data_IF_290494282388
#
_entry.id   IF_290494282388
#
_cell.length_a   1.000
_cell.length_b   1.000
_cell.length_c   1.000
_cell.angle_alpha   90.00
_cell.angle_beta   90.00
_cell.angle_gamma   90.00
#
_symmetry.space_group_name_H-M   'P 1'
#
loop_
_entity.id
_entity.type
_entity.pdbx_description
1 polymer ?
#
# COMPACT_ATOMS: atom_id res chain seq x y z
N UNK A 1 -70.77 -3.14 9.10
CA UNK A 1 -71.22 -3.21 10.25
C UNK A 1 -71.14 -4.82 10.22
N UNK A 2 -70.20 -5.41 11.86
CA UNK A 2 -69.99 -6.31 12.37
C UNK A 2 -68.40 -6.60 11.75
N UNK A 3 -67.48 -7.52 12.85
CA UNK A 3 -66.85 -7.03 13.95
C UNK A 3 -65.73 -7.72 14.36
N UNK A 4 -65.08 -6.91 14.78
CA UNK A 4 -63.46 -7.81 15.49
C UNK A 4 -64.19 -8.71 16.54
N UNK A 5 -63.46 -9.99 16.39
CA UNK A 5 -63.60 -11.35 17.21
C UNK A 5 -62.03 -11.48 17.58
N UNK A 6 -61.17 -10.52 18.45
CA UNK A 6 -60.24 -10.92 19.37
C UNK A 6 -60.58 -12.61 20.32
N UNK A 7 -60.20 -13.47 20.14
CA UNK A 7 -59.77 -14.33 21.09
C UNK A 7 -58.82 -14.65 22.11
N UNK A 8 -59.08 -13.52 23.43
CA UNK A 8 -57.99 -14.11 24.47
C UNK A 8 -58.27 -14.89 25.05
N UNK A 9 -57.80 -16.45 25.01
CA UNK A 9 -58.27 -17.52 26.27
C UNK A 9 -57.18 -18.33 25.90
N UNK A 10 -55.90 -18.52 26.73
CA UNK A 10 -55.41 -19.21 27.09
C UNK A 10 -54.04 -18.34 28.41
N UNK A 11 -54.55 -18.26 29.79
CA UNK A 11 -54.01 -18.07 30.58
C UNK A 11 -54.61 -19.14 31.85
N UNK A 12 -54.25 -19.74 32.28
CA UNK A 12 -54.40 -20.51 33.61
C UNK A 12 -53.05 -21.31 33.91
N UNK A 13 -52.16 -20.18 34.82
CA UNK A 13 -52.07 -21.48 35.91
C UNK A 13 -51.09 -22.80 36.47
N UNK A 14 -50.04 -23.11 36.36
CA UNK A 14 -49.39 -23.66 37.00
C UNK A 14 -48.17 -22.79 38.04
N UNK A 15 -48.35 -22.00 38.95
CA UNK A 15 -47.30 -21.59 39.86
C UNK A 15 -47.36 -22.80 41.16
N UNK A 16 -46.03 -23.41 40.76
CA UNK A 16 -45.48 -24.81 41.88
C UNK A 16 -44.03 -23.08 41.70
N UNK A 17 -44.18 -22.55 43.37
CA UNK A 17 -42.62 -22.64 43.82
C UNK A 17 -41.72 -23.35 44.28
N UNK A 18 -41.02 -23.83 44.23
CA UNK A 18 -39.53 -24.67 45.46
C UNK A 18 -38.52 -24.73 44.55
N UNK A 19 -37.67 -24.29 45.65
CA UNK A 19 -36.35 -24.98 45.58
C UNK A 19 -35.14 -23.69 44.49
N UNK A 20 -34.62 -22.55 45.31
CA UNK A 20 -33.85 -22.51 45.25
C UNK A 20 -32.97 -23.14 45.68
N UNK A 21 -31.70 -23.61 44.75
CA UNK A 21 -30.83 -24.00 44.90
C UNK A 21 -29.45 -22.67 44.15
N UNK A 22 -29.05 -22.29 44.85
CA UNK A 22 -27.24 -21.61 44.21
C UNK A 22 -26.86 -22.17 44.85
N UNK A 23 -26.11 -22.54 43.37
CA UNK A 23 -24.81 -23.66 43.42
C UNK A 23 -23.84 -22.23 42.32
N UNK A 24 -23.02 -21.85 43.33
CA UNK A 24 -22.00 -20.57 43.44
C UNK A 24 -21.07 -21.67 43.02
N UNK A 25 -20.82 -22.22 41.60
CA UNK A 25 -19.31 -23.01 41.48
C UNK A 25 -18.87 -22.84 40.25
N UNK A 26 -18.41 -21.94 39.45
CA UNK A 26 -18.06 -21.81 37.95
C UNK A 26 -18.01 -20.70 37.39
N UNK A 27 -16.53 -19.89 37.80
CA UNK A 27 -16.33 -18.78 37.18
C UNK A 27 -16.65 -18.57 35.85
N UNK A 28 -17.14 -17.49 36.09
CA UNK A 28 -18.27 -16.79 34.30
C UNK A 28 -17.05 -16.42 33.29
N UNK A 29 -17.47 -17.60 32.43
CA UNK A 29 -17.97 -16.73 30.74
C UNK A 29 -18.42 -15.54 31.01
N UNK A 30 -18.21 -14.31 31.06
CA UNK A 30 -18.62 -13.08 30.98
C UNK A 30 -19.70 -13.16 29.40
N UNK A 31 -21.01 -12.51 29.91
CA UNK A 31 -22.08 -12.75 28.85
C UNK A 31 -21.59 -11.61 28.01
N UNK A 32 -20.68 -11.27 28.28
CA UNK A 32 -20.22 -9.95 26.92
C UNK A 32 -19.45 -10.61 26.12
N UNK A 33 -18.87 -11.45 26.47
CA UNK A 33 -17.87 -12.43 25.02
C UNK A 33 -18.67 -12.56 24.08
N UNK A 34 -19.68 -12.69 23.84
CA UNK A 34 -20.68 -12.36 22.25
C UNK A 34 -20.99 -11.47 21.85
N UNK A 35 -20.60 -10.21 22.21
CA UNK A 35 -21.02 -9.13 21.62
C UNK A 35 -19.91 -8.21 21.15
N UNK A 36 -18.74 -8.31 21.22
CA UNK A 36 -18.25 -7.63 19.93
C UNK A 36 -17.14 -8.09 19.01
N UNK A 37 -17.93 -8.82 18.32
CA UNK A 37 -17.24 -9.28 16.91
C UNK A 37 -15.79 -8.00 16.42
N UNK A 38 -14.80 -7.91 17.19
CA UNK A 38 -13.61 -6.99 16.36
C UNK A 38 -14.07 -6.95 14.87
N UNK A 39 -14.25 -5.76 13.90
CA UNK A 39 -13.76 -5.50 12.49
C UNK A 39 -12.91 -6.22 12.53
N UNK A 40 -12.84 -7.06 11.18
CA UNK A 40 -11.53 -7.61 10.43
C UNK A 40 -10.48 -6.65 10.74
N UNK A 41 -10.79 -5.36 9.93
CA UNK A 41 -10.20 -4.41 9.40
C UNK A 41 -9.10 -3.05 10.81
N UNK A 42 -10.27 -3.28 11.43
CA UNK A 42 -9.61 -2.35 12.90
C UNK A 42 -8.69 -3.89 13.47
N UNK A 43 -8.66 -4.93 13.69
CA UNK A 43 -7.87 -5.76 14.16
C UNK A 43 -6.63 -5.71 13.59
N UNK A 44 -6.80 -5.91 12.14
CA UNK A 44 -5.61 -5.99 11.07
C UNK A 44 -4.94 -4.39 11.30
N UNK A 45 -5.36 -3.74 11.28
CA UNK A 45 -4.88 -1.83 11.53
C UNK A 45 -4.06 -2.19 13.19
N UNK A 46 -4.42 -2.35 13.84
CA UNK A 46 -4.14 -2.15 15.38
C UNK A 46 -2.59 -3.24 15.41
N UNK A 47 -2.51 -4.57 14.13
CA UNK A 47 -1.42 -5.17 14.14
C UNK A 47 -0.45 -4.48 13.22
N UNK A 48 -1.03 -3.58 12.28
CA UNK A 48 -0.10 -2.84 11.40
C UNK A 48 0.46 -1.52 12.39
N UNK A 49 -0.26 -1.13 13.47
CA UNK A 49 0.34 -0.12 14.54
C UNK A 49 1.24 -0.65 15.45
N UNK A 50 1.26 -1.79 15.36
CA UNK A 50 2.30 -2.84 16.49
C UNK A 50 3.86 -3.39 15.90
N UNK A 51 3.77 -2.91 14.68
CA UNK A 51 4.62 -3.43 13.36
C UNK A 51 4.80 -4.53 13.67
N UNK A 52 3.17 -5.31 13.47
CA UNK A 52 3.47 -6.89 12.58
C UNK A 52 2.23 -7.14 11.72
N UNK A 53 3.04 -6.97 10.50
CA UNK A 53 2.45 -7.06 9.21
C UNK A 53 1.78 -8.67 8.95
N UNK A 54 2.26 -9.56 9.31
CA UNK A 54 2.08 -11.09 9.37
C UNK A 54 0.85 -11.43 10.07
N UNK A 55 0.65 -10.67 11.19
CA UNK A 55 -0.40 -10.95 12.05
C UNK A 55 -1.63 -10.17 11.65
N UNK A 56 -1.49 -8.61 10.95
CA UNK A 56 -2.44 -7.97 9.97
C UNK A 56 -2.76 -9.08 8.74
N UNK A 57 -2.01 -9.79 7.99
CA UNK A 57 -1.97 -10.32 6.41
C UNK A 57 -2.93 -11.71 7.38
N UNK A 58 -2.82 -12.52 8.35
CA UNK A 58 -3.37 -13.55 8.33
C UNK A 58 -5.12 -12.97 8.98
N UNK A 59 -5.07 -12.42 9.39
CA UNK A 59 -6.08 -11.86 9.95
C UNK A 59 -7.29 -11.53 8.65
N UNK A 60 -6.82 -10.73 7.81
CA UNK A 60 -7.41 -10.13 6.80
C UNK A 60 -7.46 -11.35 5.99
N UNK A 61 -6.52 -12.37 5.22
CA UNK A 61 -6.24 -13.47 4.49
C UNK A 61 -7.81 -14.48 5.09
N UNK A 62 -8.19 -14.69 6.40
CA UNK A 62 -9.07 -15.26 6.98
C UNK A 62 -10.45 -14.65 6.66
N UNK A 63 -10.47 -13.42 6.65
CA UNK A 63 -11.54 -12.37 6.80
C UNK A 63 -12.06 -12.13 4.90
N UNK A 64 -11.15 -12.18 4.21
CA UNK A 64 -11.48 -12.07 2.87
C UNK A 64 -12.38 -13.40 2.53
N UNK A 65 -11.55 -15.08 3.45
CA UNK A 65 -12.56 -16.09 2.47
C UNK A 65 -13.82 -16.00 2.71
N UNK A 66 -14.67 -15.21 3.76
CA UNK A 66 -15.92 -15.00 3.42
C UNK A 66 -16.43 -13.59 2.80
N UNK A 67 -15.20 -12.69 2.51
CA UNK A 67 -15.80 -11.84 1.92
C UNK A 67 -14.90 -11.18 0.77
N UNK A 68 -14.75 -12.02 -0.56
CA UNK A 68 -12.93 -12.09 -1.25
C UNK A 68 -13.39 -10.74 -1.77
N UNK A 69 -14.48 -9.71 -2.39
CA UNK A 69 -14.39 -8.85 -2.91
C UNK A 69 -14.29 -7.28 -2.07
N UNK A 70 -13.85 -7.91 -0.49
CA UNK A 70 -13.94 -6.52 0.22
C UNK A 70 -13.14 -5.35 -0.02
N UNK A 71 -13.29 -4.45 -0.63
CA UNK A 71 -12.02 -3.18 -1.10
C UNK A 71 -11.11 -2.63 0.02
N UNK A 72 -12.06 -2.53 1.18
CA UNK A 72 -11.50 -2.12 2.24
C UNK A 72 -10.46 -2.83 3.24
N UNK A 73 -10.81 -4.69 2.64
CA UNK A 73 -9.93 -5.40 3.54
C UNK A 73 -8.86 -5.85 2.47
N UNK A 74 -9.34 -5.80 1.45
CA UNK A 74 -7.81 -5.80 0.33
C UNK A 74 -7.32 -4.61 0.21
N UNK A 75 -7.57 -2.97 0.42
CA UNK A 75 -6.71 -2.20 1.31
C UNK A 75 -5.65 -2.19 1.98
N UNK A 76 -6.25 -2.43 3.39
CA UNK A 76 -5.28 -2.61 4.36
C UNK A 76 -4.56 -3.89 3.77
N UNK A 77 -4.98 -5.08 3.18
CA UNK A 77 -3.91 -6.28 2.74
C UNK A 77 -2.72 -5.69 2.29
N UNK A 78 -3.28 -4.61 0.96
CA UNK A 78 -1.88 -4.19 0.80
C UNK A 78 -0.78 -3.61 1.21
N UNK A 79 -1.32 -2.86 2.19
CA UNK A 79 -0.67 -2.30 3.29
C UNK A 79 -0.33 -2.95 4.32
N UNK A 80 -0.41 -4.13 4.35
CA UNK A 80 -0.06 -4.87 5.49
C UNK A 80 1.62 -5.50 4.24
N UNK A 81 1.55 -5.96 3.24
CA UNK A 81 2.51 -6.62 2.65
C UNK A 81 3.32 -5.76 1.97
N UNK A 82 3.18 -4.67 1.29
CA UNK A 82 4.00 -3.14 1.94
C UNK A 82 4.94 -3.44 2.75
N UNK A 83 4.37 -2.88 3.95
CA UNK A 83 5.19 -2.61 5.49
C UNK A 83 5.93 -4.00 5.97
N UNK A 84 5.38 -5.15 5.47
CA UNK A 84 6.36 -6.65 5.22
C UNK A 84 7.60 -5.79 4.68
N UNK A 85 7.56 -5.68 3.70
CA UNK A 85 8.66 -5.54 2.46
C UNK A 85 9.37 -4.27 3.43
N UNK A 86 9.38 -3.74 3.95
CA UNK A 86 9.52 -2.84 4.76
C UNK A 86 9.15 -1.39 4.20
N UNK A 87 8.40 -1.19 3.56
CA UNK A 87 7.79 0.16 2.29
C UNK A 87 6.56 0.63 3.42
N UNK A 88 6.97 2.05 4.07
CA UNK A 88 5.83 2.53 4.59
C UNK A 88 5.25 3.49 3.57
N UNK A 89 4.05 3.62 3.40
CA UNK A 89 3.51 4.22 2.68
C UNK A 89 3.62 6.18 2.72
N UNK A 90 3.37 6.15 4.05
CA UNK A 90 3.52 7.65 4.26
C UNK A 90 4.65 7.70 4.76
N UNK A 91 5.42 6.91 5.28
CA UNK A 91 7.06 7.85 5.05
C UNK A 91 7.47 7.72 3.78
N UNK A 92 7.53 7.28 2.90
CA UNK A 92 8.16 7.01 1.41
C UNK A 92 7.00 8.42 0.83
N UNK A 93 5.81 8.71 0.85
CA UNK A 93 5.23 9.90 0.46
C UNK A 93 5.88 11.38 1.41
N UNK A 94 5.91 11.27 2.68
CA UNK A 94 6.83 12.40 2.95
C UNK A 94 7.81 12.66 2.61
N UNK A 95 9.14 11.66 2.33
CA UNK A 95 10.09 12.09 1.80
C UNK A 95 10.27 12.41 0.25
N UNK A 96 8.68 11.81 -0.49
CA UNK A 96 8.56 12.57 -1.81
C UNK A 96 8.07 13.40 -1.79
N UNK A 97 6.98 13.95 -1.09
CA UNK A 97 6.51 15.16 -1.03
C UNK A 97 7.24 16.74 -0.27
N UNK A 98 8.36 16.27 0.23
CA UNK A 98 8.84 17.58 1.19
C UNK A 98 9.66 18.05 0.30
N UNK A 99 9.27 19.52 -0.62
CA UNK A 99 10.09 20.61 -0.84
C UNK A 99 8.83 22.10 -1.00
N UNK A 100 8.68 22.69 -0.31
CA UNK A 100 7.43 24.03 -1.40
C UNK A 100 7.63 24.87 0.22
N UNK A 101 8.76 25.57 0.87
CA UNK A 101 8.47 26.43 2.47
C UNK A 101 9.79 27.15 2.70
N UNK A 102 10.88 27.20 2.06
CA UNK A 102 12.04 27.79 2.35
C UNK A 102 12.72 28.23 1.01
N UNK A 103 12.21 29.78 0.50
CA UNK A 103 12.76 31.09 -0.05
C UNK A 103 14.41 31.04 -0.39
N UNK A 104 15.08 30.20 0.52
CA UNK A 104 16.50 30.43 0.46
C UNK A 104 17.41 29.13 0.55
N UNK A 105 17.88 28.97 -0.80
CA UNK A 105 19.14 27.95 -0.81
C UNK A 105 19.28 26.87 0.24
N UNK A 106 18.87 25.69 -0.07
CA UNK A 106 18.92 24.56 -0.39
C UNK A 106 18.07 23.29 -1.11
N UNK A 107 18.14 23.04 -2.29
CA UNK A 107 17.54 22.33 -3.11
C UNK A 107 17.63 21.03 -2.51
N UNK A 108 16.65 20.00 -1.49
CA UNK A 108 16.52 18.96 -1.10
C UNK A 108 15.49 18.65 -2.53
N UNK A 109 15.21 18.80 -3.76
CA UNK A 109 14.64 18.68 -4.77
C UNK A 109 15.17 17.19 -5.32
N UNK A 110 14.18 16.44 -5.58
CA UNK A 110 15.13 15.24 -6.25
C UNK A 110 15.93 15.94 -8.20
N UNK A 111 15.88 17.07 -7.96
CA UNK A 111 16.90 17.72 -8.67
C UNK A 111 17.25 19.16 -7.99
N UNK A 112 18.16 19.16 -7.26
CA UNK A 112 19.85 19.86 -7.28
C UNK A 112 20.30 19.25 -5.87
N UNK A 113 21.52 19.46 -5.61
CA UNK A 113 23.02 19.92 -6.67
C UNK A 113 24.35 18.89 -6.11
N UNK A 114 24.21 18.87 -7.80
CA UNK A 114 25.59 18.06 -7.49
C UNK A 114 26.14 16.26 -7.81
N UNK A 115 25.51 15.90 -9.15
CA UNK A 115 26.23 14.82 -9.21
C UNK A 115 26.08 13.50 -8.83
N UNK A 116 24.50 13.38 -8.36
CA UNK A 116 24.50 11.97 -7.93
C UNK A 116 22.61 12.01 -8.31
N UNK A 117 22.23 10.90 -9.13
CA UNK A 117 20.87 11.40 -9.77
C UNK A 117 19.72 10.91 -8.14
N UNK A 118 18.89 11.93 -8.40
CA UNK A 118 17.62 11.90 -7.93
C UNK A 118 17.01 10.68 -7.46
N UNK A 119 17.63 9.39 -7.99
CA UNK A 119 16.93 8.16 -7.98
C UNK A 119 17.55 7.33 -6.98
N UNK A 120 18.93 7.70 -6.80
CA UNK A 120 19.41 7.18 -5.77
C UNK A 120 19.55 7.07 -4.73
N UNK A 121 19.08 8.64 -4.36
CA UNK A 121 18.41 9.06 -3.31
C UNK A 121 17.18 8.28 -2.61
N UNK A 122 16.12 7.43 -3.47
CA UNK A 122 15.18 6.57 -2.94
C UNK A 122 15.84 5.59 -2.52
N UNK A 123 17.19 4.96 -2.67
CA UNK A 123 17.67 3.45 -1.94
C UNK A 123 18.19 3.98 -0.53
N UNK A 124 18.33 4.87 -0.09
CA UNK A 124 18.37 5.13 1.37
C UNK A 124 17.07 4.71 2.06
N UNK A 125 15.74 4.91 1.33
CA UNK A 125 14.46 4.60 1.61
C UNK A 125 13.75 3.65 1.87
N UNK A 126 14.24 2.76 0.78
CA UNK A 126 13.86 1.78 0.63
C UNK A 126 14.87 0.36 1.53
N UNK A 127 14.64 -0.83 1.71
CA UNK A 127 15.29 -2.37 2.57
C UNK A 127 15.89 -2.40 1.27
N UNK A 128 16.48 -3.35 1.84
CA UNK A 128 17.52 -4.54 0.75
C UNK A 128 16.46 -5.03 -0.07
N UNK A 129 16.72 -5.01 -1.65
CA UNK A 129 16.37 -6.04 -2.53
C UNK A 129 16.33 -7.51 -2.50
N UNK A 130 15.56 -7.57 -1.51
CA UNK A 130 15.49 -9.23 -1.83
C UNK A 130 14.40 -9.97 -2.32
N UNK A 131 14.15 -10.90 -2.83
CA UNK A 131 12.92 -11.95 -3.91
C UNK A 131 11.87 -11.65 -3.11
N UNK A 132 11.71 -11.99 -1.51
CA UNK A 132 10.85 -11.94 -0.59
C UNK A 132 10.12 -10.24 -0.72
N UNK A 133 11.02 -9.24 -0.76
CA UNK A 133 11.27 -7.81 -0.47
C UNK A 133 10.24 -7.78 -1.91
N UNK A 134 11.09 -7.61 -3.28
CA UNK A 134 10.16 -8.13 -4.47
C UNK A 134 8.96 -8.51 -4.35
N UNK A 135 8.36 -9.83 -4.05
CA UNK A 135 7.31 -10.59 -4.07
C UNK A 135 6.55 -9.81 -3.32
N UNK A 136 6.79 -9.65 -2.41
CA UNK A 136 5.40 -8.61 -1.31
C UNK A 136 5.29 -7.53 -1.81
N UNK A 137 5.72 -6.70 -2.21
CA UNK A 137 5.58 -5.17 -2.83
C UNK A 137 5.08 -5.27 -4.23
N UNK A 138 4.69 -6.44 -4.71
CA UNK A 138 4.67 -6.40 -6.28
C UNK A 138 3.38 -7.13 -5.99
N UNK A 139 3.31 -7.87 -4.86
CA UNK A 139 1.34 -8.35 -4.78
C UNK A 139 1.00 -7.40 -4.15
N UNK A 140 1.46 -6.65 -3.18
CA UNK A 140 0.91 -5.17 -2.58
C UNK A 140 0.49 -4.12 -4.22
N UNK A 141 1.01 -4.20 -4.53
CA UNK A 141 0.80 -3.41 -6.09
C UNK A 141 -0.37 -3.98 -6.74
N UNK A 142 -0.41 -5.14 -7.02
CA UNK A 142 -1.45 -6.11 -7.24
C UNK A 142 -2.38 -6.43 -6.96
N UNK A 143 -2.76 -6.33 -5.75
CA UNK A 143 -3.35 -6.28 -4.71
C UNK A 143 -4.85 -4.97 -5.03
N UNK A 144 -4.32 -3.74 -5.32
CA UNK A 144 -4.91 -2.30 -5.38
C UNK A 144 -4.77 -2.19 -6.54
N UNK A 145 -4.41 -3.10 -7.53
CA UNK A 145 -4.42 -2.53 -9.02
C UNK A 145 -5.39 -3.31 -9.89
N UNK A 146 -5.57 -4.51 -9.66
CA UNK A 146 -6.06 -5.76 -10.00
C UNK A 146 -7.31 -6.55 -9.40
N UNK A 147 -7.10 -6.25 -7.97
CA UNK A 147 -8.09 -7.04 -7.29
C UNK A 147 -9.43 -6.02 -6.73
N UNK A 148 -9.11 -4.98 -6.21
CA UNK A 148 -9.88 -3.77 -6.08
C UNK A 148 -10.49 -3.19 -7.66
N UNK A 149 -11.63 -3.41 -7.70
CA UNK A 149 -12.59 -2.85 -8.92
C UNK A 149 -12.38 -1.34 -9.08
N UNK A 150 -11.80 -0.73 -9.85
CA UNK A 150 -11.47 0.63 -10.21
C UNK A 150 -12.59 1.38 -9.63
N UNK A 151 -13.96 1.32 -9.82
CA UNK A 151 -15.31 1.75 -9.17
C UNK A 151 -15.37 1.87 -7.93
N UNK A 152 -14.33 0.93 -6.94
CA UNK A 152 -14.62 0.44 -5.60
C UNK A 152 -13.27 1.34 -5.22
N UNK A 153 -12.61 1.42 -5.70
CA UNK A 153 -11.17 2.28 -5.19
C UNK A 153 -11.33 3.93 -5.03
N UNK A 154 -11.06 4.03 -3.41
CA UNK A 154 -11.08 5.19 -2.97
C UNK A 154 -10.05 5.91 -3.25
N UNK A 155 -9.86 7.22 -2.86
CA UNK A 155 -8.63 8.47 -3.61
C UNK A 155 -7.32 7.56 -2.67
N UNK A 156 -7.41 7.15 -1.46
CA UNK A 156 -6.60 6.83 -0.76
C UNK A 156 -6.08 5.45 -1.39
N UNK A 157 -6.57 4.51 -2.22
CA UNK A 157 -5.93 3.40 -2.10
C UNK A 157 -5.30 3.53 -4.03
N UNK A 158 -5.80 4.63 -4.51
CA UNK A 158 -5.15 5.06 -6.22
C UNK A 158 -3.73 5.61 -5.35
N UNK A 159 -3.99 6.83 -4.10
CA UNK A 159 -2.11 7.27 -3.71
C UNK A 159 -1.58 6.17 -3.72
N UNK A 160 -1.87 4.98 -2.49
CA UNK A 160 -1.16 4.10 -1.89
C UNK A 160 -0.70 3.32 -3.04
N UNK A 161 -1.11 2.91 -4.67
CA UNK A 161 -0.58 1.97 -5.35
C UNK A 161 0.24 2.97 -6.06
N UNK A 162 0.12 3.90 -6.26
CA UNK A 162 1.15 4.98 -6.75
C UNK A 162 2.49 5.15 -6.23
N UNK A 163 2.13 4.95 -4.64
CA UNK A 163 3.44 5.04 -3.67
C UNK A 163 4.37 3.84 -4.08
N UNK A 164 3.51 2.25 -3.79
CA UNK A 164 3.90 1.17 -3.72
C UNK A 164 4.72 0.89 -5.23
N UNK A 165 3.83 1.40 -6.74
CA UNK A 165 4.59 1.31 -7.57
C UNK A 165 6.21 1.78 -7.70
N UNK A 166 6.06 3.11 -7.24
CA UNK A 166 7.25 3.83 -6.96
C UNK A 166 8.90 3.14 -6.58
N UNK A 167 7.85 2.40 -5.36
CA UNK A 167 8.62 1.77 -4.44
C UNK A 167 9.15 0.31 -4.67
N UNK A 168 7.95 -0.33 -5.90
CA UNK A 168 8.78 -1.36 -6.67
C UNK A 168 9.93 -1.03 -7.62
N UNK A 169 9.55 -0.07 -8.46
CA UNK A 169 10.26 0.37 -9.54
C UNK A 169 11.67 0.73 -8.87
N UNK A 170 12.21 1.15 -7.70
CA UNK A 170 12.90 1.80 -7.15
C UNK A 170 13.85 0.69 -6.48
N UNK A 171 13.30 -0.52 -6.20
CA UNK A 171 13.69 -1.69 -5.63
C UNK A 171 13.95 -2.61 -6.69
N UNK A 172 13.35 -2.34 -8.11
CA UNK A 172 13.49 -3.45 -9.36
C UNK A 172 15.00 -2.69 -9.73
N UNK A 173 15.11 -1.53 -9.86
CA UNK A 173 16.77 -0.56 -10.12
C UNK A 173 17.78 -0.99 -9.10
N UNK A 174 17.46 -1.19 -7.88
CA UNK A 174 17.97 -1.46 -6.31
C UNK A 174 18.88 -2.69 -6.49
N UNK A 175 17.94 -3.81 -7.26
CA UNK A 175 18.50 -4.97 -7.22
C UNK A 175 19.20 -5.73 -8.24
N UNK A 176 19.32 -4.40 -9.32
CA UNK A 176 20.53 -4.15 -10.29
C UNK A 176 21.88 -3.81 -9.79
N UNK A 177 22.16 -3.13 -8.31
CA UNK A 177 23.07 -2.76 -7.91
C UNK A 177 23.77 -4.05 -6.90
N UNK A 178 24.29 -4.70 -7.94
CA UNK A 178 25.09 -6.41 -6.82
C UNK A 178 26.04 -5.65 -6.20
N UNK A 179 26.51 -5.09 -6.59
CA UNK A 179 27.61 -4.24 -5.36
C UNK A 179 26.98 -3.66 -3.96
N UNK A 180 25.50 -3.20 -3.89
CA UNK A 180 24.86 -2.64 -3.01
C UNK A 180 25.43 -1.16 -2.46
N UNK A 181 26.55 -0.40 -3.02
CA UNK A 181 27.44 0.85 -2.62
C UNK A 181 26.22 1.59 -2.91
N UNK A 182 24.97 1.68 -3.94
CA UNK A 182 24.15 2.52 -4.51
C UNK A 182 24.02 2.88 -5.18
N UNK A 183 25.53 2.84 -6.57
CA UNK A 183 26.06 3.49 -7.71
C UNK A 183 25.95 1.84 -8.63
N UNK A 184 25.02 2.35 -9.86
CA UNK A 184 24.77 1.34 -10.76
C UNK A 184 25.84 1.72 -11.68
N UNK A 185 26.85 0.44 -11.52
CA UNK A 185 28.04 0.11 -12.21
C UNK A 185 27.86 -0.19 -14.38
N UNK A 186 28.29 0.13 -14.98
CA UNK A 186 28.38 -0.34 -16.24
C UNK A 186 28.01 -1.81 -16.61
N UNK A 187 29.06 -2.79 -16.03
CA UNK A 187 28.33 -4.08 -15.38
C UNK A 187 27.08 -4.67 -14.92
N UNK A 188 27.07 -3.98 -13.89
CA UNK A 188 25.59 -4.00 -13.37
C UNK A 188 24.74 -3.95 -14.31
N UNK A 189 24.40 -3.09 -15.30
CA UNK A 189 23.29 -2.26 -16.08
C UNK A 189 23.42 -3.54 -17.10
N UNK A 190 24.27 -3.71 -17.42
CA UNK A 190 24.72 -4.80 -18.56
C UNK A 190 23.49 -6.03 -18.25
N UNK A 191 23.81 -6.78 -16.82
CA UNK A 191 22.63 -7.61 -16.58
C UNK A 191 21.26 -7.28 -16.66
N UNK A 192 20.78 -6.27 -16.94
CA UNK A 192 19.70 -5.70 -16.76
C UNK A 192 18.97 -6.50 -18.15
N UNK A 193 17.47 -6.99 -17.90
CA UNK A 193 17.08 -7.82 -18.87
C UNK A 193 15.79 -7.07 -19.43
N UNK A 194 15.38 -7.24 -20.81
CA UNK A 194 14.05 -6.34 -20.92
C UNK A 194 13.08 -6.42 -20.40
N UNK A 195 12.85 -7.75 -19.65
CA UNK A 195 11.86 -7.77 -18.91
C UNK A 195 11.87 -7.05 -17.13
N UNK A 196 13.24 -6.76 -16.87
CA UNK A 196 13.24 -6.03 -15.69
C UNK A 196 12.98 -4.53 -16.38
N UNK A 197 13.46 -4.18 -17.38
CA UNK A 197 12.97 -2.85 -18.14
C UNK A 197 11.72 -2.40 -18.41
N UNK A 198 10.84 -3.53 -18.90
CA UNK A 198 9.62 -3.47 -18.97
C UNK A 198 8.80 -3.57 -17.49
N UNK A 199 9.65 -4.15 -16.19
CA UNK A 199 8.57 -3.64 -14.87
C UNK A 199 8.83 -2.28 -15.05
N UNK A 200 10.40 -2.10 -14.76
CA UNK A 200 10.19 -0.77 -13.78
C UNK A 200 9.73 0.28 -15.20
N UNK A 201 9.76 0.48 -16.32
CA UNK A 201 8.99 1.60 -16.80
C UNK A 201 7.36 1.52 -17.31
N UNK A 202 6.72 0.25 -17.23
CA UNK A 202 5.50 -0.27 -16.43
C UNK A 202 5.21 0.37 -15.34
N UNK A 203 5.99 0.24 -14.23
CA UNK A 203 5.67 0.40 -13.12
C UNK A 203 5.39 2.08 -12.81
N UNK A 204 6.80 2.77 -13.53
CA UNK A 204 6.94 4.19 -13.90
C UNK A 204 5.19 4.66 -14.74
N UNK A 205 5.00 4.48 -15.53
CA UNK A 205 3.92 4.70 -16.11
C UNK A 205 2.42 4.67 -15.34
N UNK A 206 2.25 3.46 -14.90
CA UNK A 206 1.33 3.55 -14.04
C UNK A 206 1.48 4.34 -12.79
N UNK A 207 2.28 4.59 -12.41
CA UNK A 207 2.14 5.48 -11.20
C UNK A 207 1.86 6.55 -11.49
N UNK A 208 2.38 7.34 -12.55
CA UNK A 208 2.43 8.89 -13.47
C UNK A 208 0.40 8.59 -13.44
N UNK A 209 -0.36 7.45 -13.81
CA UNK A 209 -1.24 8.08 -14.24
C UNK A 209 -2.44 7.31 -13.00
N UNK A 210 -1.86 6.75 -11.82
CA UNK A 210 -2.32 6.62 -10.91
C UNK A 210 -2.47 8.44 -9.69
N UNK A 211 -1.28 8.71 -9.84
CA UNK A 211 -1.18 10.38 -8.84
C UNK A 211 -1.98 10.80 -9.54
N UNK A 212 -2.04 11.34 -10.99
CA UNK A 212 -2.67 11.90 -11.99
C UNK A 212 -4.26 11.96 -12.02
N UNK A 213 -4.78 10.70 -11.43
CA UNK A 213 -6.12 10.53 -11.20
C UNK A 213 -6.58 10.58 -9.88
N UNK A 214 -5.68 10.52 -8.69
CA UNK A 214 -5.59 10.89 -7.10
C UNK A 214 -5.77 12.40 -6.93
N UNK A 215 -6.05 13.47 -7.76
CA UNK A 215 -6.35 14.82 -7.71
C UNK A 215 -7.50 15.40 -7.32
N UNK A 216 -8.93 15.13 -7.36
CA UNK A 216 -9.73 15.44 -7.13
C UNK A 216 -10.68 16.04 -6.17
N UNK A 217 -9.81 15.87 -4.93
CA UNK A 217 -10.21 16.22 -3.40
C UNK A 217 -9.56 17.31 -2.82
N UNK A 218 -10.16 18.85 -2.80
CA UNK A 218 -9.42 19.74 -2.11
C UNK A 218 -8.58 19.83 -0.63
N UNK A 219 -7.68 18.65 -0.83
CA UNK A 219 -6.54 18.49 0.66
C UNK A 219 -5.11 18.73 0.09
N UNK A 220 -4.52 18.79 1.13
CA UNK A 220 -3.14 19.18 1.63
C UNK A 220 -2.28 17.71 0.68
N UNK A 221 -2.94 16.82 0.58
CA UNK A 221 -2.38 15.54 0.13
C UNK A 221 -2.56 15.41 -1.80
N UNK A 222 -3.07 16.35 -2.38
CA UNK A 222 -3.33 16.60 -3.73
C UNK A 222 -1.87 17.81 -3.93
N UNK A 223 -1.09 18.48 -3.27
CA UNK A 223 -0.26 19.03 -4.02
C UNK A 223 1.21 18.48 -3.73
N UNK A 224 1.00 17.16 -2.44
CA UNK A 224 2.32 15.93 -2.48
C UNK A 224 2.28 15.18 -3.47
N UNK A 225 0.64 14.55 -3.83
CA UNK A 225 0.71 13.81 -4.99
C UNK A 225 1.07 14.24 -6.71
N UNK A 226 0.43 15.77 -6.54
CA UNK A 226 0.82 15.88 -8.16
C UNK A 226 2.69 16.70 -8.32
N UNK A 227 2.98 16.86 -7.07
CA UNK A 227 4.54 17.15 -7.17
C UNK A 227 5.37 15.51 -7.25
N UNK A 228 4.94 14.54 -6.85
CA UNK A 228 5.24 13.39 -6.77
C UNK A 228 4.93 12.86 -8.11
N UNK A 229 3.59 13.16 -8.86
CA UNK A 229 3.53 12.97 -10.30
C UNK A 229 4.13 14.00 -11.47
N UNK A 230 4.43 14.94 -11.46
CA UNK A 230 5.79 15.82 -11.82
C UNK A 230 6.92 15.14 -11.76
N UNK A 231 7.58 14.68 -10.92
CA UNK A 231 8.80 14.33 -10.98
C UNK A 231 9.21 13.08 -11.56
N UNK A 232 8.00 12.10 -11.25
CA UNK A 232 7.96 10.62 -12.49
C UNK A 232 7.48 10.97 -13.71
N UNK A 233 7.08 11.78 -14.10
CA UNK A 233 6.88 12.27 -15.45
C UNK A 233 8.02 13.34 -15.68
N UNK A 234 9.00 13.55 -15.55
CA UNK A 234 10.23 14.34 -15.26
C UNK A 234 11.06 13.22 -15.95
N UNK A 235 11.16 11.71 -14.72
CA UNK A 235 12.09 11.00 -14.91
C UNK A 235 11.60 10.45 -16.46
N UNK A 236 10.03 10.14 -16.94
CA UNK A 236 9.97 9.55 -17.91
C UNK A 236 10.41 9.89 -18.94
N UNK A 237 10.45 11.05 -19.19
CA UNK A 237 10.59 12.26 -19.83
C UNK A 237 12.46 12.22 -20.17
N UNK A 238 13.15 12.10 -19.30
CA UNK A 238 14.42 12.14 -19.07
C UNK A 238 15.08 10.50 -20.15
N UNK A 239 14.46 9.58 -19.13
CA UNK A 239 14.32 8.18 -19.98
C UNK A 239 14.17 8.23 -21.27
N UNK A 240 12.73 8.74 -21.61
CA UNK A 240 12.56 8.46 -23.73
C UNK A 240 13.69 9.46 -24.10
N UNK A 241 14.07 10.47 -23.52
CA UNK A 241 14.62 11.39 -24.15
C UNK A 241 16.75 10.87 -24.25
N UNK A 242 16.68 9.84 -23.68
CA UNK A 242 18.13 8.99 -23.12
C UNK A 242 18.33 8.34 -24.68
N UNK A 243 19.63 8.11 -24.97
CA UNK A 243 19.73 7.30 -26.45
C UNK A 243 19.67 5.88 -26.40
N UNK A 244 18.84 5.38 -27.36
CA UNK A 244 18.52 3.99 -26.99
C UNK A 244 17.68 3.58 -28.33
N UNK A 245 17.41 2.61 -29.11
CA UNK A 245 16.54 1.95 -29.99
C UNK A 245 15.68 1.56 -29.48
N UNK A 246 15.82 1.34 -28.28
CA UNK A 246 14.29 0.03 -27.32
C UNK A 246 14.25 1.10 -25.97
N UNK A 247 13.19 0.67 -25.14
CA UNK A 247 12.91 1.51 -23.89
C UNK A 247 14.34 1.08 -23.02
N UNK A 248 14.64 -0.52 -22.93
CA UNK A 248 15.61 -1.39 -22.30
C UNK A 248 16.80 -0.54 -22.40
N UNK A 249 17.17 -0.26 -23.14
CA UNK A 249 18.38 0.41 -24.16
C UNK A 249 18.17 2.03 -23.45
N UNK A 250 17.38 3.01 -23.41
CA UNK A 250 17.00 4.12 -23.41
C UNK A 250 17.11 4.52 -21.45
N UNK A 251 16.30 3.11 -21.06
CA UNK A 251 16.74 3.40 -19.50
C UNK A 251 17.93 2.72 -19.01
N UNK A 252 18.93 1.69 -19.51
CA UNK A 252 20.46 1.65 -19.23
C UNK A 252 21.33 2.95 -19.50
N UNK A 253 21.04 3.92 -20.35
CA UNK A 253 21.52 5.25 -21.05
C UNK A 253 21.10 6.03 -19.87
N UNK A 254 19.78 6.38 -19.47
CA UNK A 254 19.72 6.91 -18.60
C UNK A 254 19.60 6.54 -17.26
N UNK A 255 20.09 5.21 -16.79
CA UNK A 255 20.52 4.77 -15.35
C UNK A 255 22.10 4.95 -15.04
N UNK A 256 23.16 4.77 -16.24
CA UNK A 256 24.46 4.83 -16.70
C UNK A 256 24.72 6.12 -16.74
N UNK A 257 24.10 6.80 -17.46
CA UNK A 257 24.40 8.62 -16.73
C UNK A 257 24.10 9.13 -15.32
N UNK A 258 23.39 8.55 -14.95
CA UNK A 258 22.67 9.01 -13.43
C UNK A 258 23.32 8.33 -12.85
N UNK A 259 23.88 7.75 -12.57
CA UNK A 259 24.95 7.19 -11.74
C UNK A 259 26.19 7.77 -11.68
#
# INVERSE_FOLDING_TARGET
MKSLGINLKKLSRQATAAAMMITLAGCGQSIFSGLRKIDPAAEACRELENDDPNAAISILTSALEGSPGNAQYLSILATAYAQRAGVDPLYLALNMGTDSSSSNSSSLALASSGSSSSFTAMFSLLPSPTQTVLDDIDLAVSILTDQIDATSRQPGDLFKGAIFMTASMVLHVKKLDTSGDGTLTASDLASMTEEDALAILGNLSAAITLLGTSGSDDGGGQAAAAAAASQLEAFSSQITSSSGSTDSEKLRTYLSSSS
#
